data_IF_804380621236
#
_entry.id   IF_804380621236
#
_cell.length_a   1.000
_cell.length_b   1.000
_cell.length_c   1.000
_cell.angle_alpha   90.00
_cell.angle_beta   90.00
_cell.angle_gamma   90.00
#
_symmetry.space_group_name_H-M   'P 1'
#
loop_
_entity.id
_entity.type
_entity.pdbx_description
1 polymer ?
#
# COMPACT_ATOMS: atom_id res chain seq x y z
N UNK A 1 -7.55 -88.11 -26.69
CA UNK A 1 -8.57 -87.63 -26.16
C UNK A 1 -9.24 -86.28 -26.66
N UNK A 2 -10.19 -86.07 -27.84
CA UNK A 2 -11.31 -85.89 -27.42
C UNK A 2 -11.35 -84.34 -25.89
N UNK A 3 -12.10 -83.03 -26.12
CA UNK A 3 -13.09 -82.75 -26.56
C UNK A 3 -12.97 -80.87 -26.36
N UNK A 4 -13.58 -80.81 -27.98
CA UNK A 4 -14.68 -79.88 -28.09
C UNK A 4 -14.69 -78.11 -27.27
N UNK A 5 -14.80 -77.30 -27.46
CA UNK A 5 -15.45 -75.95 -28.42
C UNK A 5 -16.57 -75.18 -27.03
N UNK A 6 -16.21 -74.06 -27.39
CA UNK A 6 -17.78 -72.72 -27.49
C UNK A 6 -16.91 -71.94 -26.57
N UNK A 7 -16.83 -70.67 -28.23
CA UNK A 7 -17.37 -69.68 -28.10
C UNK A 7 -18.00 -68.50 -26.87
N UNK A 8 -18.65 -67.49 -27.37
CA UNK A 8 -19.00 -66.24 -26.38
C UNK A 8 -18.08 -65.14 -25.75
N UNK A 9 -17.86 -64.42 -25.72
CA UNK A 9 -18.64 -62.98 -25.99
C UNK A 9 -19.43 -62.08 -24.67
N UNK A 10 -18.87 -61.79 -24.23
CA UNK A 10 -19.49 -60.85 -23.34
C UNK A 10 -18.32 -58.85 -23.19
N UNK A 11 -18.90 -58.39 -24.27
CA UNK A 11 -18.79 -56.54 -23.67
C UNK A 11 -18.93 -56.37 -22.15
N UNK A 12 -17.91 -55.82 -21.99
CA UNK A 12 -17.80 -54.72 -20.13
C UNK A 12 -17.11 -53.82 -20.68
N UNK A 13 -18.20 -52.58 -20.86
CA UNK A 13 -17.31 -51.37 -21.22
C UNK A 13 -17.62 -50.95 -19.54
N UNK A 14 -16.47 -50.83 -18.91
CA UNK A 14 -16.86 -49.68 -18.21
C UNK A 14 -14.79 -48.64 -17.87
N UNK A 15 -15.93 -47.16 -17.96
CA UNK A 15 -14.75 -46.18 -18.30
C UNK A 15 -13.93 -45.95 -16.41
N UNK A 16 -12.18 -45.65 -16.68
CA UNK A 16 -11.84 -44.76 -15.96
C UNK A 16 -10.61 -44.29 -16.51
N UNK A 17 -10.94 -43.44 -17.03
CA UNK A 17 -10.09 -41.89 -17.59
C UNK A 17 -9.67 -41.34 -15.91
N UNK A 18 -8.60 -41.94 -15.81
CA UNK A 18 -7.22 -41.01 -14.58
C UNK A 18 -6.19 -40.86 -15.87
N UNK A 19 -6.60 -39.40 -15.92
CA UNK A 19 -5.51 -38.69 -16.61
C UNK A 19 -4.57 -38.18 -15.03
N UNK A 20 -3.61 -38.83 -14.75
CA UNK A 20 -2.40 -38.22 -14.07
C UNK A 20 -2.55 -36.40 -14.34
N UNK A 21 -3.37 -35.89 -13.89
CA UNK A 21 -3.39 -34.60 -13.80
C UNK A 21 -2.29 -33.86 -12.53
N UNK A 22 -0.75 -33.91 -12.85
CA UNK A 22 -0.09 -33.35 -12.17
C UNK A 22 -0.60 -32.21 -11.61
N UNK A 23 -1.21 -32.11 -10.34
CA UNK A 23 -1.78 -30.94 -9.32
C UNK A 23 -0.27 -30.10 -9.45
N UNK A 24 0.11 -29.47 -9.95
CA UNK A 24 1.42 -28.37 -9.42
C UNK A 24 0.41 -27.82 -8.53
N UNK A 25 1.38 -28.11 -6.92
CA UNK A 25 1.12 -27.58 -5.86
C UNK A 25 2.09 -26.69 -6.03
N UNK A 26 1.18 -24.83 -6.06
CA UNK A 26 2.23 -23.82 -6.34
C UNK A 26 2.35 -23.37 -4.71
N UNK A 27 3.15 -24.10 -4.15
CA UNK A 27 3.51 -23.28 -3.08
C UNK A 27 3.93 -22.40 -3.89
N UNK A 28 4.00 -21.22 -3.09
CA UNK A 28 4.02 -19.70 -3.81
C UNK A 28 5.21 -19.42 -2.61
N UNK A 29 5.72 -19.68 -3.74
CA UNK A 29 7.41 -18.98 -2.93
C UNK A 29 6.70 -17.39 -2.87
N UNK A 30 7.50 -17.33 -1.33
CA UNK A 30 7.43 -15.95 -1.01
C UNK A 30 8.33 -15.19 -2.00
N UNK A 31 7.40 -14.31 -3.02
CA UNK A 31 7.80 -13.24 -3.55
C UNK A 31 9.10 -12.39 -2.71
N UNK A 32 10.42 -13.22 -3.04
CA UNK A 32 11.27 -12.36 -2.52
C UNK A 32 11.02 -10.62 -2.53
N UNK A 33 11.07 -10.26 -1.03
CA UNK A 33 10.77 -8.62 -1.71
C UNK A 33 11.54 -8.17 -2.71
N UNK A 34 11.16 -7.35 -3.51
CA UNK A 34 12.47 -6.42 -4.80
C UNK A 34 13.10 -5.77 -3.96
N UNK A 35 14.37 -5.06 -4.37
CA UNK A 35 15.46 -4.64 -3.59
C UNK A 35 14.48 -3.12 -4.20
N UNK A 36 13.65 -2.84 -4.95
CA UNK A 36 12.83 -1.18 -4.30
C UNK A 36 12.26 -1.16 -3.65
N UNK A 37 11.80 -2.22 -2.60
CA UNK A 37 11.12 -2.19 -1.37
C UNK A 37 10.84 -2.14 -0.31
N UNK A 38 12.23 -1.47 0.29
CA UNK A 38 12.72 -0.93 1.31
C UNK A 38 13.28 0.64 1.79
N UNK A 39 12.01 1.35 1.31
CA UNK A 39 12.60 2.81 1.33
C UNK A 39 12.64 3.29 2.97
N UNK A 40 13.48 4.11 3.24
CA UNK A 40 13.62 4.98 4.34
C UNK A 40 12.41 6.14 4.58
N UNK A 41 12.13 6.57 5.98
CA UNK A 41 10.55 7.09 5.80
C UNK A 41 10.74 8.46 4.96
N UNK A 42 11.99 9.09 5.41
CA UNK A 42 12.67 10.21 4.36
C UNK A 42 12.43 10.27 2.85
N UNK A 43 12.37 9.02 2.66
CA UNK A 43 12.46 8.91 0.75
C UNK A 43 11.23 8.86 0.37
N UNK A 44 10.17 8.15 1.19
CA UNK A 44 8.80 8.06 0.83
C UNK A 44 8.30 9.44 1.08
N UNK A 45 8.85 10.02 2.19
CA UNK A 45 8.45 11.67 2.31
C UNK A 45 8.41 12.64 1.04
N UNK A 46 9.79 12.16 0.21
CA UNK A 46 9.71 13.05 -0.73
C UNK A 46 8.95 12.51 -1.84
N UNK A 47 8.51 10.95 -2.23
CA UNK A 47 8.21 10.68 -2.82
C UNK A 47 6.39 11.58 -2.65
N UNK A 48 5.97 11.24 -1.41
CA UNK A 48 4.39 12.19 -1.15
C UNK A 48 4.33 13.82 -1.36
N UNK A 49 5.67 14.20 -1.13
CA UNK A 49 5.89 15.98 -1.59
C UNK A 49 5.60 15.74 -2.95
N UNK A 50 6.51 15.67 -3.55
CA UNK A 50 6.46 15.70 -5.04
C UNK A 50 5.42 15.27 -5.82
N UNK A 51 4.38 14.28 -5.36
CA UNK A 51 3.34 13.67 -6.21
C UNK A 51 1.99 14.61 -5.86
N UNK A 52 2.29 14.87 -4.36
CA UNK A 52 1.23 16.44 -4.11
C UNK A 52 1.52 17.61 -4.27
N UNK A 53 2.60 18.12 -4.53
CA UNK A 53 2.87 19.31 -5.10
C UNK A 53 2.49 19.28 -6.68
N UNK A 54 2.92 17.86 -7.48
CA UNK A 54 1.94 18.25 -8.71
C UNK A 54 0.36 18.22 -8.99
N UNK A 55 -0.14 17.64 -8.03
CA UNK A 55 -1.35 17.73 -7.84
C UNK A 55 -1.57 18.72 -7.69
N UNK A 56 -1.12 19.63 -6.27
CA UNK A 56 -1.60 20.56 -6.25
C UNK A 56 -1.15 22.14 -7.32
N UNK A 57 -0.73 22.26 -7.89
CA UNK A 57 -0.55 23.51 -9.03
C UNK A 57 -1.30 22.27 -10.04
N UNK A 58 -1.66 21.65 -10.18
CA UNK A 58 -2.41 21.00 -11.78
C UNK A 58 -3.68 21.51 -11.16
N UNK A 59 -4.33 21.48 -9.76
CA UNK A 59 -5.78 21.85 -9.50
C UNK A 59 -5.60 23.27 -9.12
N UNK A 60 -4.64 24.28 -9.10
CA UNK A 60 -4.66 25.44 -8.81
C UNK A 60 -4.91 26.22 -9.98
N UNK A 61 -4.15 25.43 -10.83
CA UNK A 61 -4.55 25.79 -12.82
C UNK A 61 -5.50 25.72 -12.99
N UNK A 62 -5.77 24.32 -12.82
CA UNK A 62 -7.65 24.28 -13.41
C UNK A 62 -8.66 25.46 -12.48
N UNK A 63 -8.12 25.76 -11.27
CA UNK A 63 -9.36 26.67 -10.22
C UNK A 63 -8.91 28.09 -11.02
N UNK A 64 -7.86 28.56 -11.79
CA UNK A 64 -7.61 29.69 -12.26
C UNK A 64 -8.28 29.66 -13.58
N UNK A 65 -8.34 28.65 -14.20
CA UNK A 65 -8.88 28.42 -15.42
C UNK A 65 -10.64 28.49 -14.76
N UNK A 66 -11.02 27.71 -14.11
CA UNK A 66 -12.58 27.85 -13.78
C UNK A 66 -13.02 28.94 -12.85
N UNK A 67 -12.07 30.23 -12.75
CA UNK A 67 -12.53 31.07 -11.53
C UNK A 67 -13.79 32.16 -11.97
N UNK A 68 -13.83 32.93 -13.04
CA UNK A 68 -14.68 33.09 -13.74
C UNK A 68 -14.79 33.46 -14.87
N UNK A 69 -15.79 33.99 -15.25
CA UNK A 69 -16.19 34.60 -16.53
C UNK A 69 -15.78 35.49 -17.14
N UNK A 70 -15.26 35.77 -18.23
CA UNK A 70 -14.49 36.96 -18.55
C UNK A 70 -15.36 37.91 -19.06
N UNK A 71 -15.47 39.19 -18.87
CA UNK A 71 -16.30 40.67 -19.32
C UNK A 71 -16.52 40.40 -20.72
N UNK A 72 -16.00 39.72 -21.81
CA UNK A 72 -15.98 39.69 -23.42
C UNK A 72 -16.53 37.93 -23.43
N UNK A 73 -16.68 37.09 -22.70
CA UNK A 73 -16.33 35.79 -22.75
C UNK A 73 -18.35 35.22 -23.29
N UNK A 74 -18.72 34.72 -23.95
CA UNK A 74 -19.96 34.11 -23.89
C UNK A 74 -20.25 33.05 -22.81
N UNK A 75 -21.56 33.16 -22.11
CA UNK A 75 -21.46 31.85 -21.24
C UNK A 75 -21.58 30.73 -21.94
N UNK A 76 -21.69 30.30 -23.09
CA UNK A 76 -21.21 28.84 -23.70
C UNK A 76 -19.82 28.80 -24.10
N UNK A 77 -19.07 29.90 -24.05
CA UNK A 77 -17.81 29.93 -24.61
C UNK A 77 -17.09 30.13 -23.43
N UNK A 78 -17.44 30.50 -22.07
CA UNK A 78 -17.22 30.23 -20.75
C UNK A 78 -17.99 28.45 -20.25
N UNK A 79 -18.57 28.00 -20.58
CA UNK A 79 -18.90 26.69 -20.60
C UNK A 79 -17.80 25.58 -20.97
N UNK A 80 -17.67 26.18 -22.64
CA UNK A 80 -17.03 24.73 -22.99
C UNK A 80 -14.95 25.03 -22.76
N UNK A 81 -14.66 26.18 -21.97
CA UNK A 81 -13.67 26.53 -21.50
C UNK A 81 -13.48 25.69 -20.30
N UNK A 82 -14.30 25.87 -19.82
CA UNK A 82 -14.61 24.79 -18.33
C UNK A 82 -14.49 23.49 -18.80
N UNK A 83 -14.97 22.83 -19.36
CA UNK A 83 -15.22 21.57 -20.24
C UNK A 83 -13.79 21.19 -20.39
N UNK A 84 -13.38 21.94 -20.94
CA UNK A 84 -11.82 21.41 -21.77
C UNK A 84 -10.68 21.70 -20.74
N UNK A 85 -10.90 22.59 -19.98
CA UNK A 85 -10.18 22.66 -18.75
C UNK A 85 -9.77 21.15 -17.75
N UNK A 86 -11.49 21.15 -17.46
CA UNK A 86 -11.52 19.69 -16.92
C UNK A 86 -11.17 18.32 -17.81
N UNK A 87 -10.98 18.67 -18.48
CA UNK A 87 -10.56 17.19 -19.91
C UNK A 87 -8.99 17.17 -19.32
N UNK A 88 -8.70 18.33 -19.77
CA UNK A 88 -7.22 18.30 -20.10
C UNK A 88 -6.32 18.25 -18.43
N UNK A 89 -6.99 18.57 -17.36
CA UNK A 89 -6.58 18.15 -16.05
C UNK A 89 -6.62 16.67 -15.45
N UNK A 90 -7.84 16.22 -16.17
CA UNK A 90 -8.17 14.85 -15.74
C UNK A 90 -7.14 13.71 -16.71
N UNK A 91 -6.65 14.16 -17.84
CA UNK A 91 -6.05 13.91 -18.80
C UNK A 91 -3.97 13.82 -18.32
N UNK A 92 -3.93 14.73 -17.96
CA UNK A 92 -2.73 15.16 -17.46
C UNK A 92 -2.11 14.66 -16.32
N UNK A 93 -3.61 14.46 -14.96
CA UNK A 93 -3.10 13.68 -14.20
C UNK A 93 -2.86 12.51 -14.27
N UNK A 94 -3.76 11.71 -15.04
CA UNK A 94 -3.72 10.30 -15.21
C UNK A 94 -2.40 10.01 -16.09
N UNK A 95 -2.10 10.87 -17.11
CA UNK A 95 -0.31 11.10 -17.70
C UNK A 95 0.27 10.91 -16.74
N UNK A 96 0.51 11.25 -15.69
CA UNK A 96 1.30 11.41 -14.90
C UNK A 96 1.72 10.28 -13.87
N UNK A 97 0.08 9.76 -13.46
CA UNK A 97 0.19 8.91 -12.71
C UNK A 97 0.79 7.39 -13.32
N UNK A 98 0.63 6.81 -14.56
CA UNK A 98 1.32 6.06 -15.44
C UNK A 98 2.92 6.38 -15.65
N UNK A 99 3.06 7.28 -15.75
CA UNK A 99 4.40 7.77 -16.05
C UNK A 99 5.47 7.33 -14.66
N UNK A 100 4.45 7.80 -13.56
CA UNK A 100 5.44 7.55 -12.03
C UNK A 100 4.84 6.29 -11.64
N UNK A 101 3.75 5.41 -12.50
CA UNK A 101 3.49 4.34 -12.07
C UNK A 101 2.89 3.86 -11.05
N UNK A 102 2.18 5.20 -10.63
CA UNK A 102 1.08 5.08 -9.17
C UNK A 102 -0.03 4.13 -9.23
N UNK A 103 -0.41 3.74 -10.21
CA UNK A 103 -1.18 2.93 -11.06
C UNK A 103 -1.08 1.49 -10.31
N UNK A 104 0.85 1.02 -10.25
CA UNK A 104 1.18 -0.27 -10.32
C UNK A 104 1.95 -0.73 -9.20
N UNK A 105 2.64 0.42 -8.51
CA UNK A 105 3.70 0.50 -8.09
C UNK A 105 3.26 0.84 -6.58
N UNK A 106 3.38 -0.01 -5.87
CA UNK A 106 3.71 -0.31 -4.32
C UNK A 106 5.47 0.24 -3.27
N UNK A 107 4.85 0.95 -2.62
CA UNK A 107 6.11 1.42 -1.88
C UNK A 107 6.18 0.39 -0.09
N UNK A 108 7.11 -0.07 -0.46
CA UNK A 108 7.56 -0.60 1.32
C UNK A 108 8.25 0.30 1.60
N UNK A 109 7.96 0.66 3.00
CA UNK A 109 8.91 1.47 3.56
C UNK A 109 9.16 1.14 5.07
N UNK A 110 10.50 1.38 5.59
CA UNK A 110 10.90 0.90 6.69
C UNK A 110 10.33 1.69 8.56
N UNK A 111 10.10 1.16 8.92
CA UNK A 111 9.81 2.02 10.21
C UNK A 111 10.79 1.51 11.31
N UNK A 112 11.42 1.81 12.12
CA UNK A 112 12.05 1.53 12.93
C UNK A 112 11.67 0.83 14.10
N UNK A 113 11.88 -0.45 14.54
CA UNK A 113 11.32 -1.63 15.81
C UNK A 113 12.34 -1.24 16.77
N UNK A 114 11.17 -0.93 17.89
CA UNK A 114 12.31 -1.36 19.00
C UNK A 114 11.91 -2.65 20.12
N UNK A 115 12.62 -3.74 20.53
CA UNK A 115 12.11 -4.45 21.34
C UNK A 115 12.42 -4.19 22.40
N UNK A 116 11.47 -3.82 23.28
CA UNK A 116 11.06 -3.58 24.64
C UNK A 116 11.56 -4.24 25.42
N UNK A 117 10.29 -5.22 25.77
CA UNK A 117 10.22 -6.63 27.37
C UNK A 117 9.82 -7.46 26.34
N UNK A 118 10.29 -8.91 27.17
CA UNK A 118 9.60 -9.99 26.63
C UNK A 118 8.98 -10.19 27.75
N UNK A 119 7.84 -11.06 27.58
CA UNK A 119 6.81 -11.53 29.03
C UNK A 119 7.17 -13.29 28.56
N UNK A 120 8.00 -13.90 29.65
CA UNK A 120 7.94 -15.16 28.86
C UNK A 120 6.64 -16.58 29.56
N UNK A 121 5.81 -15.73 30.40
CA UNK A 121 4.96 -16.32 30.88
C UNK A 121 3.80 -16.47 29.50
N UNK A 122 3.66 -15.40 28.96
CA UNK A 122 2.70 -15.59 28.22
C UNK A 122 3.39 -15.41 26.44
N UNK A 123 4.79 -15.94 26.93
CA UNK A 123 5.31 -15.63 25.37
C UNK A 123 5.34 -14.40 24.19
N UNK A 124 5.02 -13.14 24.76
CA UNK A 124 4.82 -11.68 24.07
C UNK A 124 6.13 -10.72 24.41
N UNK A 125 6.36 -10.38 23.01
CA UNK A 125 7.44 -9.54 23.04
C UNK A 125 6.74 -7.88 23.10
N UNK A 126 7.34 -7.45 23.62
CA UNK A 126 6.63 -6.04 23.07
C UNK A 126 7.45 -4.79 22.45
N UNK A 127 6.61 -4.70 21.90
CA UNK A 127 7.70 -3.65 20.11
C UNK A 127 6.88 -2.35 19.98
N UNK A 128 8.11 -1.77 19.81
CA UNK A 128 7.29 -0.15 20.07
C UNK A 128 7.85 0.61 18.44
N UNK A 129 7.47 1.80 17.93
CA UNK A 129 8.17 1.91 16.51
C UNK A 129 7.99 3.97 16.74
N UNK A 130 9.45 4.55 17.54
CA UNK A 130 8.67 5.76 17.26
C UNK A 130 8.97 6.51 16.00
N UNK A 131 8.76 5.75 14.80
CA UNK A 131 9.03 6.45 13.51
C UNK A 131 8.02 7.39 12.78
N UNK A 132 8.20 8.30 12.41
CA UNK A 132 7.31 9.79 12.00
C UNK A 132 7.34 9.17 10.55
N UNK A 133 6.16 9.24 9.10
CA UNK A 133 6.44 10.19 7.93
C UNK A 133 6.25 11.22 7.75
N UNK A 134 6.57 11.86 7.47
CA UNK A 134 6.28 13.61 7.18
C UNK A 134 5.36 12.99 5.83
N UNK A 135 3.58 13.93 5.90
CA UNK A 135 3.16 13.54 5.23
C UNK A 135 2.82 15.12 4.93
N UNK A 136 1.99 15.21 3.35
CA UNK A 136 1.49 16.68 3.11
C UNK A 136 -0.16 16.72 3.62
N UNK A 137 -0.08 17.91 4.17
CA UNK A 137 -1.39 19.18 5.01
C UNK A 137 -2.31 18.82 4.27
N UNK A 138 -3.34 18.94 4.59
CA UNK A 138 -4.88 19.70 4.24
C UNK A 138 -4.71 20.67 3.14
N UNK A 139 -5.01 21.15 2.58
CA UNK A 139 -5.72 22.22 2.25
C UNK A 139 -6.62 22.69 1.33
N UNK A 140 -7.60 23.83 0.86
CA UNK A 140 -8.63 24.48 0.28
C UNK A 140 -8.26 23.36 -0.34
N UNK A 141 -7.60 23.25 -2.05
CA UNK A 141 -7.42 22.80 -3.03
C UNK A 141 -7.55 21.46 -3.12
N UNK A 142 -6.96 20.64 -2.07
CA UNK A 142 -6.23 19.16 -2.31
C UNK A 142 -6.35 18.52 -0.38
N UNK A 143 -7.20 17.63 -0.41
CA UNK A 143 -7.35 17.05 0.47
C UNK A 143 -6.77 15.47 0.84
N UNK A 144 -5.47 15.27 1.48
CA UNK A 144 -4.63 14.24 1.56
C UNK A 144 -5.56 13.47 2.83
N UNK A 145 -5.71 11.84 2.26
CA UNK A 145 -6.27 10.96 3.42
C UNK A 145 -6.09 9.68 3.36
N UNK A 146 -6.42 9.50 4.67
CA UNK A 146 -5.72 7.57 4.74
C UNK A 146 -6.69 6.75 4.76
N UNK A 147 -7.06 5.89 4.64
CA UNK A 147 -8.42 4.91 4.82
C UNK A 147 -8.69 4.41 5.95
N UNK A 148 -9.53 4.42 6.78
CA UNK A 148 -9.83 3.78 7.75
C UNK A 148 -9.12 2.10 7.99
N UNK A 149 -7.99 2.38 8.92
CA UNK A 149 -7.47 1.04 9.50
C UNK A 149 -7.18 0.78 10.96
N UNK A 150 -6.34 -0.24 11.51
CA UNK A 150 -6.58 -0.56 12.81
C UNK A 150 -4.74 0.59 13.00
N UNK A 151 -3.83 0.20 11.67
CA UNK A 151 -2.70 -0.28 12.17
C UNK A 151 -1.43 1.45 11.88
N UNK A 152 -2.02 2.02 10.88
CA UNK A 152 -1.73 3.49 10.70
C UNK A 152 -2.55 4.63 10.30
N UNK A 153 -2.17 5.48 11.44
CA UNK A 153 -2.84 6.31 11.78
C UNK A 153 -1.80 8.33 10.32
N UNK A 154 -2.99 8.58 10.32
CA UNK A 154 -2.35 10.04 9.95
C UNK A 154 -3.17 11.68 10.79
N UNK A 155 -2.47 12.05 11.15
CA UNK A 155 -2.69 13.05 12.30
C UNK A 155 -1.81 14.24 11.88
N UNK A 156 -2.69 15.82 12.07
CA UNK A 156 -1.97 17.01 11.49
C UNK A 156 -1.71 17.54 13.21
N UNK A 157 -0.60 18.26 13.02
CA UNK A 157 0.34 18.89 14.27
C UNK A 157 0.50 20.55 13.74
N UNK A 158 0.37 21.12 14.66
CA UNK A 158 0.38 22.69 14.30
C UNK A 158 1.77 22.68 15.33
N UNK A 159 3.28 22.85 14.88
CA UNK A 159 4.28 23.37 15.38
C UNK A 159 4.62 24.40 15.12
N UNK A 160 5.05 25.73 15.71
CA UNK A 160 5.39 26.67 16.08
C UNK A 160 4.36 27.61 14.70
N UNK A 161 3.57 27.77 15.01
CA UNK A 161 2.44 28.05 13.48
C UNK A 161 2.64 27.59 11.85
N UNK A 162 3.49 26.35 12.49
CA UNK A 162 3.79 25.50 10.78
C UNK A 162 2.56 24.44 11.05
N UNK A 163 1.44 24.08 10.13
CA UNK A 163 0.92 22.61 9.92
C UNK A 163 1.54 21.96 9.72
N UNK A 164 1.66 20.68 10.05
CA UNK A 164 2.35 19.68 9.58
C UNK A 164 1.31 18.27 9.76
N UNK A 165 1.14 17.04 8.58
CA UNK A 165 0.98 16.18 8.89
C UNK A 165 1.87 14.99 8.98
N UNK A 166 1.16 13.89 9.83
CA UNK A 166 2.28 12.75 9.87
C UNK A 166 1.40 11.27 10.03
N UNK A 167 2.07 10.16 9.13
CA UNK A 167 1.56 9.19 8.95
C UNK A 167 2.71 8.46 10.13
N UNK A 168 1.86 7.45 11.28
CA UNK A 168 2.42 6.76 12.15
C UNK A 168 1.80 5.94 12.45
N UNK A 169 2.53 4.22 13.22
CA UNK A 169 2.10 3.75 13.88
C UNK A 169 0.64 3.52 14.80
N UNK A 170 -0.29 2.86 15.16
CA UNK A 170 -1.02 3.49 15.93
C UNK A 170 -0.85 2.57 17.10
N UNK A 171 0.25 1.85 17.13
CA UNK A 171 0.27 1.03 18.37
C UNK A 171 0.48 1.34 19.40
N UNK A 172 -1.06 1.71 20.42
CA UNK A 172 -0.77 2.22 21.73
C UNK A 172 -0.84 0.67 22.84
N UNK A 173 0.07 0.60 24.09
CA UNK A 173 1.48 1.55 23.79
C UNK A 173 2.40 1.04 23.14
N UNK A 174 2.30 -0.29 23.18
CA UNK A 174 3.31 -1.34 22.40
C UNK A 174 2.10 -2.57 21.27
N UNK A 175 2.87 -2.93 20.51
CA UNK A 175 2.55 -4.29 19.62
C UNK A 175 3.16 -5.04 19.98
N UNK A 176 2.39 -6.21 20.40
CA UNK A 176 2.36 -7.00 21.02
C UNK A 176 2.79 -8.53 20.28
N UNK A 177 3.61 -8.77 19.94
CA UNK A 177 4.28 -10.07 19.12
C UNK A 177 4.47 -11.02 19.32
N UNK A 178 3.55 -12.23 19.35
CA UNK A 178 3.18 -13.59 20.09
C UNK A 178 4.62 -14.55 19.56
N UNK A 179 5.94 -14.59 20.34
CA UNK A 179 7.31 -15.26 20.02
C UNK A 179 6.96 -16.25 21.14
N UNK A 180 7.70 -17.59 20.33
CA UNK A 180 8.88 -18.13 22.22
C UNK A 180 10.26 -17.81 22.53
N UNK A 181 9.98 -18.34 23.54
CA UNK A 181 11.70 -17.98 24.52
C UNK A 181 12.62 -18.12 23.70
N UNK A 182 13.20 -18.93 22.70
CA UNK A 182 14.13 -19.24 22.42
C UNK A 182 14.68 -18.09 20.66
N UNK A 183 13.32 -18.06 20.06
CA UNK A 183 13.66 -17.35 19.17
C UNK A 183 13.39 -15.45 19.60
N UNK A 184 12.97 -15.15 21.00
CA UNK A 184 12.84 -14.23 21.26
C UNK A 184 14.43 -13.67 21.72
N UNK A 185 14.80 -14.73 22.42
CA UNK A 185 16.42 -14.24 22.28
C UNK A 185 17.23 -14.19 21.55
N UNK A 186 16.90 -14.78 20.31
CA UNK A 186 17.93 -14.72 18.90
C UNK A 186 17.57 -13.31 18.66
N UNK A 187 16.12 -13.05 18.64
CA UNK A 187 15.13 -11.37 18.45
C UNK A 187 16.45 -10.64 19.11
N UNK A 188 16.48 -10.53 20.49
CA UNK A 188 16.99 -9.40 21.31
C UNK A 188 18.57 -9.47 20.97
N UNK A 189 19.38 -10.20 20.17
CA UNK A 189 20.79 -10.04 20.09
C UNK A 189 20.86 -9.72 18.78
N UNK A 190 19.63 -9.48 17.93
CA UNK A 190 19.57 -8.79 16.56
C UNK A 190 18.52 -7.60 16.77
N UNK A 191 18.33 -7.04 18.26
CA UNK A 191 17.29 -6.12 17.73
C UNK A 191 17.71 -4.64 17.21
N UNK A 192 18.93 -4.54 17.04
CA UNK A 192 19.13 -3.27 15.46
C UNK A 192 18.52 -3.53 14.38
N UNK A 193 18.47 -4.90 14.59
CA UNK A 193 17.89 -5.13 12.07
C UNK A 193 16.55 -5.05 12.39
N UNK A 194 15.59 -4.82 13.54
CA UNK A 194 13.96 -4.98 13.59
C UNK A 194 13.41 -3.53 12.98
N UNK A 195 12.65 -4.21 12.10
CA UNK A 195 11.87 -2.90 11.34
C UNK A 195 10.09 -3.36 11.26
N UNK A 196 9.68 -2.34 11.44
CA UNK A 196 7.98 -2.78 10.31
C UNK A 196 7.73 -2.34 9.21
N UNK A 197 8.11 -3.17 8.44
CA UNK A 197 7.94 -2.82 6.69
C UNK A 197 6.68 -2.35 6.82
N UNK A 198 6.13 -1.43 5.98
CA UNK A 198 4.41 -1.09 5.60
C UNK A 198 4.50 -1.25 4.15
N UNK A 199 3.81 -1.31 3.31
CA UNK A 199 2.98 -1.15 1.91
C UNK A 199 2.34 -0.09 1.82
N UNK A 200 2.48 0.90 0.98
CA UNK A 200 1.56 1.76 0.62
C UNK A 200 1.29 1.46 -0.69
N UNK A 201 0.26 2.07 -1.48
CA UNK A 201 -0.17 2.64 -2.61
C UNK A 201 -0.63 4.29 -2.46
N UNK A 202 0.12 4.94 -3.33
CA UNK A 202 -0.37 6.28 -3.68
C UNK A 202 -1.17 5.98 -4.87
N UNK A 203 -2.57 6.84 -4.26
CA UNK A 203 -4.17 7.22 -5.26
C UNK A 203 -4.56 8.67 -5.69
N UNK A 204 -4.19 8.94 -6.63
CA UNK A 204 -4.14 10.66 -6.97
C UNK A 204 -5.41 10.36 -8.32
N UNK A 205 -6.04 9.35 -8.23
CA UNK A 205 -6.86 8.83 -9.51
C UNK A 205 -8.03 10.22 -9.06
N UNK A 206 -8.68 11.31 -10.05
CA UNK A 206 -9.68 12.18 -9.65
C UNK A 206 -10.63 11.25 -10.37
N UNK A 207 -12.33 11.09 -9.66
CA UNK A 207 -13.35 10.68 -10.46
C UNK A 207 -14.30 11.92 -10.78
N UNK A 208 -13.92 12.97 -10.60
CA UNK A 208 -14.70 14.29 -11.16
C UNK A 208 -13.64 15.47 -10.83
N UNK A 209 -13.28 16.25 -12.01
CA UNK A 209 -12.93 17.62 -11.29
C UNK A 209 -13.50 18.71 -10.94
N UNK A 210 -13.89 18.30 -9.55
CA UNK A 210 -14.38 18.66 -8.38
C UNK A 210 -13.72 19.83 -7.74
N UNK A 211 -14.31 20.83 -6.67
CA UNK A 211 -13.15 22.09 -6.02
C UNK A 211 -12.25 21.51 -5.35
N UNK A 212 -12.08 20.73 -5.09
CA UNK A 212 -10.82 20.16 -4.39
C UNK A 212 -10.50 18.28 -4.82
N UNK A 213 -9.42 18.46 -5.35
CA UNK A 213 -8.71 16.82 -5.27
C UNK A 213 -8.37 16.40 -4.26
N UNK A 214 -8.34 14.78 -4.46
CA UNK A 214 -7.87 13.89 -3.27
C UNK A 214 -7.18 13.16 -3.89
N UNK A 215 -6.01 12.72 -2.56
CA UNK A 215 -4.53 12.85 -2.62
C UNK A 215 -4.80 11.40 -1.55
N UNK A 216 -5.05 10.14 -1.77
CA UNK A 216 -4.77 9.06 -0.92
C UNK A 216 -3.56 8.12 -1.12
N UNK A 217 -3.35 7.88 0.67
CA UNK A 217 -2.19 7.11 0.79
C UNK A 217 -3.30 5.87 1.27
N UNK A 218 -2.76 4.65 0.85
CA UNK A 218 -3.18 3.63 0.96
C UNK A 218 -2.12 2.81 1.65
N UNK A 219 -2.53 2.27 2.86
CA UNK A 219 -1.42 1.14 3.67
C UNK A 219 -2.55 -0.20 3.21
N UNK A 220 -1.06 -1.39 2.74
CA UNK A 220 -2.15 -2.66 1.89
C UNK A 220 -1.84 -3.40 2.85
N UNK A 221 -0.21 -3.59 3.48
CA UNK A 221 0.27 -4.59 3.99
C UNK A 221 0.89 -3.95 5.83
N UNK A 222 1.43 -4.70 6.71
CA UNK A 222 2.47 -4.16 7.49
C UNK A 222 3.32 -5.99 7.77
N UNK A 223 4.38 -5.56 8.42
CA UNK A 223 5.19 -6.46 8.06
C UNK A 223 6.24 -6.42 9.68
N UNK A 224 6.51 -7.19 10.82
CA UNK A 224 7.83 -7.01 11.51
C UNK A 224 8.23 -8.05 10.44
N UNK A 225 9.82 -7.35 10.40
CA UNK A 225 10.76 -8.39 9.67
C UNK A 225 12.22 -7.95 10.58
N UNK A 226 12.87 -8.73 10.73
CA UNK A 226 14.55 -8.70 10.94
C UNK A 226 15.59 -7.95 9.46
N UNK A 227 15.82 -7.05 9.57
CA UNK A 227 16.54 -6.11 7.88
C UNK A 227 17.76 -7.20 7.57
N UNK A 228 18.64 -7.78 8.70
CA UNK A 228 19.60 -8.53 8.15
C UNK A 228 19.22 -9.92 7.50
N UNK A 229 18.22 -10.61 7.93
CA UNK A 229 17.95 -11.90 7.59
C UNK A 229 16.91 -11.73 6.18
N UNK A 230 16.57 -11.13 6.35
CA UNK A 230 15.20 -10.89 5.80
C UNK A 230 14.02 -12.01 5.81
N UNK A 231 13.92 -11.99 7.30
CA UNK A 231 12.78 -12.89 7.88
C UNK A 231 11.68 -12.02 8.35
N UNK A 232 10.16 -12.59 7.81
CA UNK A 232 9.30 -11.97 7.96
C UNK A 232 8.86 -12.62 9.85
N UNK A 233 8.56 -12.11 10.51
CA UNK A 233 8.23 -12.80 11.84
C UNK A 233 6.98 -12.23 12.38
N UNK A 234 5.92 -11.70 11.24
CA UNK A 234 4.46 -10.92 11.61
C UNK A 234 4.16 -10.27 10.20
N UNK A 235 3.06 -10.41 10.12
CA UNK A 235 2.56 -10.02 8.66
C UNK A 235 1.14 -9.52 9.13
N UNK A 236 0.47 -8.56 8.53
CA UNK A 236 -1.08 -8.84 8.49
C UNK A 236 -1.33 -7.54 7.18
N UNK A 237 -2.23 -8.17 6.44
CA UNK A 237 -3.31 -7.53 5.67
C UNK A 237 -3.81 -6.15 6.28
N UNK A 238 -3.98 -5.11 5.37
CA UNK A 238 -4.82 -4.22 6.01
C UNK A 238 -5.46 -3.79 5.26
N UNK A 239 -5.88 -4.05 3.99
CA UNK A 239 -6.81 -3.89 3.13
C UNK A 239 -6.85 -5.44 1.69
#
# INVERSE_FOLDING_TARGET
>A
MRTSFTRSAWMGLFAAYILFSSVASSQGQPVAPSADDNLAPLEFTAILKEAWTFLKESTDTLHRTMGSKDEFETTAEFEKRTLDARQQFLSKVNRYIKEKKFDSRVFGVLLKATLEKYNADNQVYAVTSPTIIEAPYNIPSVVTEIPANAYIGLADSIKKAYRTSSLYLTFDPHFRWQVNRDAAKAAKDDAANFAFKVRFKVDMAQTSAGKTARFLIIPQRVFLINQRTNTVHWEQAIR
#
